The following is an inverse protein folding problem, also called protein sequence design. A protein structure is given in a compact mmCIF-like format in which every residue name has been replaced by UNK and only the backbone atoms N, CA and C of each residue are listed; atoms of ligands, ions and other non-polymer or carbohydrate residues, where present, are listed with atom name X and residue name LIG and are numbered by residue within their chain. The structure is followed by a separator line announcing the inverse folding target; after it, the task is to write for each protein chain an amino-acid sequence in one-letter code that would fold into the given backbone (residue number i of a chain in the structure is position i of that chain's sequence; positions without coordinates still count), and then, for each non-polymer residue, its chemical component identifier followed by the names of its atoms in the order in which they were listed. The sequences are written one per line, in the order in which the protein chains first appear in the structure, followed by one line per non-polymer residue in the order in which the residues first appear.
data_IF_672150810032
#
_entry.id   IF_672150810032
#
_cell.length_a   1.000
_cell.length_b   1.000
_cell.length_c   1.000
_cell.angle_alpha   90.00
_cell.angle_beta   90.00
_cell.angle_gamma   90.00
#
_symmetry.space_group_name_H-M   'P 1'
#
loop_
_entity.id
_entity.type
_entity.pdbx_description
1 polymer ?
#
# COMPACT_ATOMS: atom_id res chain seq x y z
N UNK A 1 -10.01 24.29 1.11
CA UNK A 1 -9.57 22.59 1.33
C UNK A 1 -8.38 22.56 0.80
N UNK A 2 -7.25 22.71 0.80
CA UNK A 2 -6.30 21.84 -0.17
C UNK A 2 -6.27 20.34 0.05
N UNK A 3 -6.75 19.80 -1.30
CA UNK A 3 -6.74 18.66 -0.98
C UNK A 3 -5.52 17.75 -1.26
N UNK A 4 -4.95 17.24 -0.10
CA UNK A 4 -3.81 16.37 0.06
C UNK A 4 -3.42 16.02 -1.43
N UNK A 5 -2.15 16.88 -1.85
CA UNK A 5 -2.09 16.11 -2.87
C UNK A 5 -1.52 14.89 -2.95
N UNK A 6 -1.97 13.64 -2.79
CA UNK A 6 -2.02 12.79 -2.62
C UNK A 6 -0.67 12.44 -3.47
N UNK A 7 0.58 12.39 -3.69
CA UNK A 7 1.96 11.72 -4.29
C UNK A 7 1.44 10.88 -5.30
N UNK A 8 1.59 10.67 -7.05
CA UNK A 8 0.96 9.40 -7.47
C UNK A 8 2.46 9.07 -7.64
N UNK A 9 2.57 7.77 -6.65
CA UNK A 9 4.00 7.01 -6.52
C UNK A 9 3.11 5.75 -6.08
N UNK A 10 4.33 4.53 -6.37
CA UNK A 10 4.10 3.16 -6.48
C UNK A 10 4.09 2.34 -5.11
N UNK A 11 4.86 3.17 -4.50
CA UNK A 11 4.83 3.38 -2.96
C UNK A 11 3.51 3.62 -2.68
N UNK A 12 2.63 4.41 -2.53
CA UNK A 12 1.60 5.44 -2.18
C UNK A 12 0.30 4.31 -2.60
N UNK A 13 0.46 4.00 -4.06
CA UNK A 13 -0.49 2.81 -4.58
C UNK A 13 -0.25 1.76 -3.63
N UNK A 14 0.64 0.78 -3.07
CA UNK A 14 0.86 -0.21 -2.63
C UNK A 14 0.47 -0.29 -1.27
N UNK A 15 0.59 1.18 -0.24
CA UNK A 15 0.29 1.27 1.05
C UNK A 15 -1.69 0.88 0.90
N UNK A 16 -1.86 1.87 -0.16
CA UNK A 16 -3.53 2.06 0.43
C UNK A 16 -4.03 1.10 -0.07
N UNK A 17 -3.38 0.05 -1.08
CA UNK A 17 -3.61 -1.34 -1.54
C UNK A 17 -4.10 -2.48 -0.60
N UNK A 18 -3.01 -2.29 -0.35
CA UNK A 18 -2.83 -3.12 1.33
C UNK A 18 -3.85 -2.85 2.80
N UNK A 19 -4.08 -1.54 2.78
CA UNK A 19 -4.84 -0.92 4.06
C UNK A 19 -6.54 -1.26 3.14
N UNK A 20 -6.85 -0.84 2.36
CA UNK A 20 -8.26 -1.00 1.81
C UNK A 20 -8.40 -2.67 1.38
N UNK A 21 -7.87 -3.36 1.18
CA UNK A 21 -8.10 -4.92 0.45
C UNK A 21 -7.74 -5.88 1.45
N UNK A 22 -6.65 -5.71 2.24
CA UNK A 22 -6.22 -6.95 3.31
C UNK A 22 -7.03 -6.39 4.94
N UNK A 23 -7.96 -7.99 5.09
CA UNK A 23 -8.02 -8.02 6.09
C UNK A 23 -6.74 -7.80 6.62
N UNK A 24 -6.67 -7.49 8.70
CA UNK A 24 -5.73 -6.89 9.56
C UNK A 24 -4.85 -8.59 9.57
N UNK A 25 -5.17 -9.97 9.52
CA UNK A 25 -4.02 -10.96 9.84
C UNK A 25 -3.58 -11.34 8.60
N UNK A 26 -4.05 -10.83 7.30
CA UNK A 26 -3.36 -10.50 6.05
C UNK A 26 -2.11 -9.68 5.96
N UNK A 27 -2.36 -8.36 6.52
CA UNK A 27 -1.54 -7.26 6.43
C UNK A 27 -0.15 -7.59 7.41
N UNK A 28 -0.50 -8.76 8.63
CA UNK A 28 0.45 -8.96 9.73
C UNK A 28 1.31 -10.09 9.11
N UNK A 29 0.65 -10.96 8.34
CA UNK A 29 1.50 -12.14 7.37
C UNK A 29 2.11 -12.23 6.27
N UNK A 30 1.89 -10.73 5.11
CA UNK A 30 2.06 -10.74 3.93
C UNK A 30 2.28 -9.10 3.91
N UNK A 31 1.88 -8.29 4.41
CA UNK A 31 2.21 -6.93 4.56
C UNK A 31 3.68 -6.40 4.03
N UNK A 32 4.78 -6.81 4.89
CA UNK A 32 6.29 -6.73 4.79
C UNK A 32 6.84 -6.97 3.06
N UNK A 33 6.24 -8.35 2.91
CA UNK A 33 6.64 -8.89 1.95
C UNK A 33 6.12 -8.10 0.43
N UNK A 34 4.73 -7.91 0.57
CA UNK A 34 3.78 -6.95 -0.15
C UNK A 34 4.75 -5.81 -1.03
N UNK A 35 4.83 -5.20 0.30
CA UNK A 35 5.40 -4.10 0.41
C UNK A 35 6.82 -3.67 -0.51
N UNK A 36 7.69 -4.88 -0.38
CA UNK A 36 9.57 -5.17 -0.83
C UNK A 36 9.02 -6.01 -2.37
N UNK A 37 7.41 -5.82 -2.94
CA UNK A 37 7.68 -5.96 -4.35
C UNK A 37 7.88 -4.72 -4.87
N UNK A 38 9.19 -5.13 -6.70
CA UNK A 38 9.08 -4.55 -6.88
C UNK A 38 8.55 -5.27 -8.41
N UNK A 39 8.24 -4.04 -9.42
CA UNK A 39 8.08 -3.67 -10.71
C UNK A 39 8.96 -4.64 -11.47
N UNK A 40 8.82 -5.61 -12.52
CA UNK A 40 10.04 -6.56 -13.22
C UNK A 40 9.83 -5.39 -14.53
#
# INVERSE_FOLDING_TARGET
MEGAYEEFSWENFKRKFLAKYFPETAREMYGEEFLKLRQG
#
